data_IF_368606549709
#
_entry.id   IF_368606549709
#
_cell.length_a   1.000
_cell.length_b   1.000
_cell.length_c   1.000
_cell.angle_alpha   90.00
_cell.angle_beta   90.00
_cell.angle_gamma   90.00
#
_symmetry.space_group_name_H-M   'P 1'
#
loop_
_entity.id
_entity.type
_entity.pdbx_description
1 polymer ?
#
# COMPACT_ATOMS: atom_id res chain seq x y z
N UNK A 1 42.47 -3.09 -19.52
CA UNK A 1 42.80 -1.51 -18.13
C UNK A 1 42.35 -1.76 -17.56
N UNK A 2 43.00 -1.81 -16.09
CA UNK A 2 42.61 -2.42 -14.92
C UNK A 2 41.92 -1.14 -13.93
N UNK A 3 41.05 -1.14 -13.07
CA UNK A 3 40.14 -0.48 -12.12
C UNK A 3 39.67 -1.66 -11.24
N UNK A 4 40.51 -2.29 -10.06
CA UNK A 4 41.05 -1.82 -8.97
C UNK A 4 40.06 -0.79 -8.15
N UNK A 5 39.28 -1.73 -6.83
CA UNK A 5 39.53 -1.83 -6.02
C UNK A 5 38.92 -0.74 -4.89
N UNK A 6 38.09 -0.15 -4.30
CA UNK A 6 37.72 -0.43 -2.38
C UNK A 6 36.77 -1.20 -2.24
N UNK A 7 37.45 -1.82 -1.00
CA UNK A 7 36.34 -1.92 0.26
C UNK A 7 36.17 -1.85 1.05
N UNK A 8 34.92 -1.71 1.90
CA UNK A 8 34.74 -1.22 3.57
C UNK A 8 34.15 -2.65 4.58
N UNK A 9 34.95 -2.46 5.55
CA UNK A 9 34.27 -3.97 6.24
C UNK A 9 33.23 -3.49 7.65
N UNK A 10 32.19 -3.99 7.45
CA UNK A 10 31.64 -4.09 9.03
C UNK A 10 31.49 -5.72 9.34
N UNK A 11 32.72 -5.94 10.27
CA UNK A 11 32.21 -6.97 10.91
C UNK A 11 31.17 -7.16 12.22
N UNK A 12 30.02 -7.28 12.46
CA UNK A 12 29.63 -8.16 13.45
C UNK A 12 29.12 -9.73 14.29
N UNK A 13 29.24 -9.73 15.17
CA UNK A 13 29.58 -11.32 15.92
C UNK A 13 28.38 -12.45 16.19
N UNK A 14 29.67 -13.73 15.69
CA UNK A 14 28.96 -14.94 15.52
C UNK A 14 28.35 -15.11 16.79
N UNK A 15 26.94 -15.98 17.07
CA UNK A 15 25.79 -16.24 18.19
C UNK A 15 25.77 -17.51 17.28
N UNK A 16 26.11 -18.51 18.16
CA UNK A 16 26.10 -19.83 17.73
C UNK A 16 25.27 -20.46 18.83
N UNK A 17 24.20 -21.37 18.43
CA UNK A 17 23.75 -22.16 19.58
C UNK A 17 22.35 -22.46 19.00
N UNK A 18 21.41 -23.28 18.75
CA UNK A 18 21.47 -24.84 18.69
C UNK A 18 20.67 -25.84 18.45
N UNK A 19 20.73 -26.84 18.01
CA UNK A 19 19.54 -27.96 17.18
C UNK A 19 18.92 -28.45 18.59
N UNK A 20 17.50 -28.85 18.75
CA UNK A 20 17.29 -29.80 18.90
C UNK A 20 15.69 -30.12 18.19
N UNK A 21 16.01 -31.58 18.29
CA UNK A 21 14.26 -32.13 17.31
C UNK A 21 13.69 -32.85 18.57
N UNK A 22 12.75 -33.21 17.81
CA UNK A 22 11.45 -34.21 18.64
C UNK A 22 10.70 -33.61 19.81
N UNK A 23 9.33 -33.91 20.04
CA UNK A 23 8.48 -35.02 18.79
C UNK A 23 7.24 -34.68 19.91
N UNK A 24 5.86 -34.70 18.92
CA UNK A 24 4.77 -35.52 19.29
C UNK A 24 3.28 -34.81 20.54
N UNK A 25 2.66 -34.19 20.02
CA UNK A 25 1.65 -34.66 20.55
C UNK A 25 0.43 -34.49 22.45
N UNK A 26 -0.30 -34.09 21.93
CA UNK A 26 -2.10 -34.39 22.18
C UNK A 26 -2.87 -33.31 22.62
N UNK A 27 -4.08 -33.44 22.45
CA UNK A 27 -5.30 -32.75 22.43
C UNK A 27 -5.63 -32.51 24.05
N UNK A 28 -6.23 -31.35 24.51
CA UNK A 28 -7.61 -31.33 25.22
C UNK A 28 -7.93 -30.09 25.66
N UNK A 29 -9.55 -29.53 25.28
CA UNK A 29 -9.73 -28.02 25.88
C UNK A 29 -10.84 -28.76 27.11
N UNK A 30 -11.85 -28.11 27.85
CA UNK A 30 -12.14 -26.81 27.51
C UNK A 30 -12.01 -26.30 29.04
N UNK A 31 -12.36 -24.80 29.49
CA UNK A 31 -13.87 -24.22 30.59
C UNK A 31 -13.57 -24.29 31.55
N UNK A 32 -13.61 -23.58 32.43
CA UNK A 32 -14.56 -22.52 33.55
C UNK A 32 -14.26 -21.89 34.20
N UNK A 33 -14.62 -20.48 34.53
CA UNK A 33 -14.90 -19.56 35.69
C UNK A 33 -16.23 -19.71 35.69
N UNK A 34 -16.99 -18.89 37.21
CA UNK A 34 -16.49 -17.83 37.65
C UNK A 34 -16.63 -17.50 39.30
N UNK A 35 -16.87 -16.46 39.69
CA UNK A 35 -17.79 -15.10 39.66
C UNK A 35 -17.22 -14.22 40.78
N UNK A 36 -17.48 -13.04 41.14
CA UNK A 36 -17.34 -12.00 41.96
C UNK A 36 -17.78 -12.19 43.21
N UNK A 37 -17.36 -10.83 44.21
CA UNK A 37 -18.14 -9.73 44.93
C UNK A 37 -18.43 -8.45 44.72
N UNK A 38 -19.33 -7.69 45.08
CA UNK A 38 -19.56 -6.00 44.73
C UNK A 38 -19.94 -5.36 45.90
N UNK A 39 -20.53 -4.58 46.24
CA UNK A 39 -20.62 -2.83 47.34
C UNK A 39 -19.41 -2.61 47.54
N UNK A 40 -19.69 -1.34 47.07
CA UNK A 40 -20.76 0.05 47.69
C UNK A 40 -20.38 1.33 48.69
N UNK A 41 -20.21 1.90 48.29
CA UNK A 41 -20.36 3.08 49.12
C UNK A 41 -19.61 3.65 49.98
N UNK A 42 -18.86 4.98 50.34
CA UNK A 42 -19.00 5.98 50.68
C UNK A 42 -18.07 6.87 51.41
N UNK A 43 -18.14 8.20 50.12
CA UNK A 43 -17.23 9.52 50.80
C UNK A 43 -17.82 9.77 52.61
N UNK A 44 -17.37 10.62 53.25
CA UNK A 44 -17.60 12.30 53.24
C UNK A 44 -16.26 12.79 53.45
N UNK A 45 -16.33 14.33 53.13
CA UNK A 45 -15.76 15.35 53.85
C UNK A 45 -14.55 15.27 54.52
N UNK A 46 -13.24 16.28 53.70
CA UNK A 46 -13.26 17.55 54.16
C UNK A 46 -12.86 18.26 55.35
N UNK A 47 -12.13 18.15 55.23
CA UNK A 47 -11.69 19.26 56.37
C UNK A 47 -10.50 20.24 56.21
N UNK A 48 -10.72 21.62 56.20
CA UNK A 48 -9.36 22.05 55.31
C UNK A 48 -7.96 22.66 56.59
N UNK A 49 -6.85 22.87 56.15
CA UNK A 49 -6.02 23.66 57.25
C UNK A 49 -4.69 24.53 56.64
N UNK A 50 -5.04 25.61 56.46
CA UNK A 50 -3.44 26.44 55.70
C UNK A 50 -2.76 26.21 57.04
N UNK A 51 -1.62 26.15 55.86
CA UNK A 51 0.14 27.01 57.18
C UNK A 51 1.32 26.88 55.89
N UNK A 52 1.29 28.06 55.89
CA UNK A 52 2.37 28.60 55.28
C UNK A 52 3.80 28.10 55.32
N UNK A 53 4.49 28.02 54.49
CA UNK A 53 6.09 29.10 54.57
C UNK A 53 6.77 28.97 53.54
N UNK A 54 7.53 30.13 52.93
CA UNK A 54 8.88 30.05 52.53
C UNK A 54 9.36 29.77 50.65
N UNK A 55 9.08 30.38 49.65
CA UNK A 55 10.34 31.07 48.93
C UNK A 55 11.17 30.53 48.46
N UNK A 56 11.43 30.16 46.95
CA UNK A 56 12.44 30.63 46.00
C UNK A 56 12.14 30.59 44.68
N UNK A 57 12.89 31.10 43.59
CA UNK A 57 12.21 31.79 42.37
C UNK A 57 12.16 30.65 41.19
N UNK A 58 11.14 30.82 40.88
CA UNK A 58 10.74 30.00 39.57
C UNK A 58 11.62 30.35 38.32
N UNK A 59 12.18 28.73 37.47
CA UNK A 59 12.66 28.33 37.06
C UNK A 59 11.72 28.25 35.80
N UNK A 60 11.81 29.22 34.87
CA UNK A 60 10.84 29.14 33.30
C UNK A 60 11.40 27.72 32.78
N UNK A 61 10.34 26.84 32.85
CA UNK A 61 10.00 25.97 32.04
C UNK A 61 9.62 26.33 30.82
N UNK A 62 10.33 26.54 29.19
CA UNK A 62 9.77 26.87 28.13
C UNK A 62 9.02 25.36 28.00
N UNK A 63 8.05 25.09 27.84
CA UNK A 63 7.20 24.63 26.55
C UNK A 63 7.19 24.37 25.46
N UNK A 64 7.99 23.70 25.36
CA UNK A 64 8.46 23.26 23.70
C UNK A 64 6.99 22.85 22.90
N UNK A 65 6.09 23.47 22.26
CA UNK A 65 4.73 23.29 21.82
C UNK A 65 5.67 23.27 20.57
N UNK A 66 5.65 21.94 20.26
CA UNK A 66 5.33 21.21 18.35
C UNK A 66 3.91 21.49 17.90
N UNK A 67 4.55 22.69 17.42
CA UNK A 67 3.45 23.35 16.42
C UNK A 67 3.37 22.16 15.03
N UNK A 68 2.46 21.02 15.30
CA UNK A 68 1.80 20.45 14.02
C UNK A 68 1.59 21.09 12.77
N UNK A 69 2.47 21.24 11.55
CA UNK A 69 2.22 22.41 10.89
C UNK A 69 1.12 21.70 9.82
N UNK A 70 -0.01 22.11 9.52
CA UNK A 70 -1.34 21.98 9.28
C UNK A 70 -0.88 21.37 7.56
N UNK A 71 -1.16 20.20 7.58
CA UNK A 71 -1.10 19.11 6.15
C UNK A 71 -1.40 20.19 4.98
N UNK A 72 -0.97 21.32 4.10
CA UNK A 72 -1.26 21.76 3.40
C UNK A 72 -1.95 20.77 1.96
N UNK A 73 -3.86 20.99 1.90
CA UNK A 73 -4.25 20.17 1.16
C UNK A 73 -3.77 20.30 0.02
N UNK A 74 -3.37 19.35 -1.28
CA UNK A 74 -3.06 19.15 -2.45
C UNK A 74 -4.15 20.35 -3.40
N UNK A 75 -3.58 21.04 -4.19
CA UNK A 75 -4.19 21.90 -4.74
C UNK A 75 -5.24 20.71 -6.10
N UNK A 76 -6.40 20.79 -6.00
CA UNK A 76 -7.37 20.59 -7.09
C UNK A 76 -7.01 20.59 -8.18
N UNK A 77 -6.46 19.93 -9.55
CA UNK A 77 -6.20 19.62 -10.94
C UNK A 77 -7.47 20.42 -11.57
N UNK A 78 -7.62 21.50 -12.68
CA UNK A 78 -8.46 22.28 -12.83
C UNK A 78 -8.82 21.62 -14.38
N UNK A 79 -9.90 22.28 -14.70
CA UNK A 79 -10.13 21.84 -16.37
C UNK A 79 -9.37 22.22 -17.22
N UNK A 80 -8.94 23.56 -16.72
CA UNK A 80 -7.87 24.22 -17.85
C UNK A 80 -6.54 23.56 -17.91
N UNK A 81 -5.93 23.29 -16.52
CA UNK A 81 -5.16 22.55 -16.98
C UNK A 81 -5.52 21.24 -17.96
N UNK A 82 -5.86 20.19 -17.51
CA UNK A 82 -6.36 19.06 -17.84
C UNK A 82 -6.63 19.46 -19.56
N UNK A 83 -7.70 20.54 -19.87
CA UNK A 83 -7.40 21.27 -21.42
C UNK A 83 -6.57 21.26 -21.83
N UNK A 84 -5.47 22.31 -21.67
CA UNK A 84 -3.87 22.01 -21.94
C UNK A 84 -3.31 20.63 -22.61
N UNK A 85 -3.29 19.66 -21.92
CA UNK A 85 -2.22 18.10 -21.88
C UNK A 85 -3.50 17.84 -22.57
N UNK A 86 -4.61 18.07 -23.31
CA UNK A 86 -5.77 17.68 -24.04
C UNK A 86 -5.97 17.76 -25.43
N UNK A 87 -4.83 18.88 -26.19
CA UNK A 87 -4.53 19.59 -27.19
C UNK A 87 -3.34 18.78 -27.65
N UNK A 88 -2.86 17.85 -27.77
CA UNK A 88 -1.66 17.02 -28.32
C UNK A 88 -1.96 16.01 -29.22
N UNK A 89 -1.57 16.13 -30.24
CA UNK A 89 -2.37 15.04 -31.67
C UNK A 89 -1.13 13.79 -31.50
N UNK A 90 -0.63 13.51 -30.42
CA UNK A 90 0.34 12.56 -29.80
C UNK A 90 -0.52 11.58 -29.18
N UNK A 91 0.10 9.83 -29.41
CA UNK A 91 -0.34 9.19 -28.82
C UNK A 91 -1.03 9.16 -27.18
N UNK A 92 -1.96 8.86 -26.86
CA UNK A 92 -2.23 9.29 -25.18
C UNK A 92 -1.67 8.42 -24.47
N UNK A 93 -0.83 9.24 -23.56
CA UNK A 93 -0.10 8.56 -22.63
C UNK A 93 -1.13 7.70 -21.54
N UNK A 94 -1.37 6.41 -21.23
CA UNK A 94 -1.88 5.87 -20.63
C UNK A 94 -1.59 6.48 -19.12
N UNK A 95 -0.86 7.18 -18.63
CA UNK A 95 -0.51 7.80 -17.11
C UNK A 95 -0.81 8.81 -17.14
N UNK A 96 -1.24 9.86 -17.66
CA UNK A 96 -1.00 10.97 -17.42
C UNK A 96 -2.79 11.55 -18.32
N UNK A 97 -2.57 10.96 -19.54
CA UNK A 97 -3.58 11.44 -20.10
C UNK A 97 -5.74 10.66 -20.07
N UNK A 98 -5.08 9.46 -19.53
CA UNK A 98 -6.07 8.81 -19.09
C UNK A 98 -6.90 9.15 -18.07
N UNK A 99 -7.99 9.88 -17.51
CA UNK A 99 -8.86 10.35 -16.55
C UNK A 99 -8.68 8.83 -15.36
N UNK A 100 -8.66 9.35 -14.43
CA UNK A 100 -8.74 8.56 -12.94
C UNK A 100 -10.40 7.62 -13.13
N UNK A 101 -10.90 8.44 -13.09
CA UNK A 101 -12.81 8.45 -13.15
C UNK A 101 -13.42 9.05 -12.16
N UNK A 102 -14.62 9.47 -12.25
CA UNK A 102 -14.92 10.22 -11.71
C UNK A 102 -15.70 10.05 -10.22
N UNK A 103 -15.94 8.49 -10.06
CA UNK A 103 -16.26 7.92 -8.93
C UNK A 103 -15.03 7.33 -7.46
N UNK A 104 -13.48 7.98 -8.12
CA UNK A 104 -12.45 8.29 -7.49
C UNK A 104 -12.39 8.66 -6.19
N UNK A 105 -11.83 7.89 -5.18
CA UNK A 105 -11.05 7.09 -5.30
C UNK A 105 -11.64 5.50 -4.98
N UNK A 106 -13.06 5.49 -4.92
CA UNK A 106 -13.80 4.60 -4.32
C UNK A 106 -13.76 3.36 -6.17
N UNK A 107 -14.16 3.98 -6.98
CA UNK A 107 -14.13 3.22 -8.17
C UNK A 107 -12.92 4.44 -8.92
N UNK A 108 -12.36 3.37 -10.09
CA UNK A 108 -11.58 4.00 -11.05
C UNK A 108 -10.95 3.45 -11.92
N UNK A 109 -10.76 3.85 -12.91
CA UNK A 109 -10.01 2.98 -14.35
C UNK A 109 -8.55 2.64 -14.01
N UNK A 110 -8.69 1.47 -14.42
CA UNK A 110 -6.74 0.71 -14.05
C UNK A 110 -6.23 0.32 -15.54
N UNK A 111 -5.22 1.23 -15.55
CA UNK A 111 -4.28 0.17 -16.90
C UNK A 111 -4.20 -0.90 -16.92
N UNK A 112 -4.35 -1.78 -17.54
CA UNK A 112 -3.86 -3.33 -17.34
C UNK A 112 -2.40 -3.60 -17.78
N UNK A 113 -1.48 -3.94 -17.32
CA UNK A 113 -0.44 -4.31 -17.85
C UNK A 113 -0.14 -5.58 -17.90
N UNK A 114 -0.66 -6.53 -16.87
CA UNK A 114 -0.16 -7.89 -17.02
C UNK A 114 -1.47 -8.59 -16.84
N UNK A 115 -1.38 -9.88 -18.19
CA UNK A 115 -2.64 -10.46 -17.86
C UNK A 115 -2.52 -11.39 -17.08
N UNK A 116 -3.58 -11.64 -16.20
CA UNK A 116 -3.63 -12.94 -15.61
C UNK A 116 -3.63 -14.11 -16.17
N UNK A 117 -2.63 -15.18 -15.60
CA UNK A 117 -1.97 -16.54 -15.97
C UNK A 117 -0.86 -16.23 -16.98
N UNK A 118 -0.50 -14.78 -17.05
CA UNK A 118 0.75 -14.51 -17.72
C UNK A 118 2.21 -14.60 -16.72
N UNK A 119 3.11 -14.73 -17.35
CA UNK A 119 4.50 -14.79 -16.74
C UNK A 119 5.43 -13.81 -16.84
N UNK A 120 4.96 -12.82 -18.30
CA UNK A 120 5.47 -12.11 -18.64
C UNK A 120 5.28 -10.85 -18.07
N UNK A 121 6.26 -10.20 -17.28
CA UNK A 121 6.12 -9.19 -16.68
C UNK A 121 5.86 -8.01 -18.12
N UNK A 122 5.06 -7.02 -17.89
CA UNK A 122 5.05 -5.97 -18.45
C UNK A 122 5.26 -4.26 -17.79
N UNK A 123 5.67 -3.51 -18.21
CA UNK A 123 5.77 -2.28 -17.62
C UNK A 123 5.03 -0.95 -18.35
N UNK A 124 4.86 -0.07 -17.70
CA UNK A 124 5.21 1.00 -18.53
C UNK A 124 5.92 1.82 -18.93
N UNK A 125 6.58 2.50 -19.94
CA UNK A 125 7.55 2.98 -20.54
C UNK A 125 7.26 4.57 -20.46
N UNK A 126 7.41 5.22 -18.66
CA UNK A 126 7.04 6.54 -18.15
C UNK A 126 7.55 7.59 -19.71
N UNK A 127 8.31 6.93 -20.50
CA UNK A 127 9.31 8.44 -21.29
C UNK A 127 7.97 8.15 -22.81
N UNK A 128 7.99 7.33 -22.91
CA UNK A 128 7.05 6.95 -24.28
C UNK A 128 5.11 6.64 -23.58
N UNK A 129 4.80 6.25 -22.92
CA UNK A 129 3.60 5.51 -22.39
C UNK A 129 3.11 4.47 -23.25
N UNK A 130 4.43 3.81 -23.93
CA UNK A 130 4.16 2.27 -23.99
C UNK A 130 4.32 1.32 -23.35
N UNK A 131 3.62 0.45 -23.76
CA UNK A 131 3.57 -0.49 -22.81
C UNK A 131 4.97 -1.73 -22.92
N UNK A 132 5.95 -2.09 -21.94
CA UNK A 132 7.26 -2.93 -22.65
C UNK A 132 7.34 -4.16 -22.28
N UNK A 133 7.75 -5.08 -22.52
CA UNK A 133 8.69 -6.36 -21.78
C UNK A 133 9.85 -5.91 -20.83
N UNK A 134 9.41 -6.03 -19.67
CA UNK A 134 10.53 -5.94 -18.26
C UNK A 134 11.34 -7.35 -18.64
N UNK A 135 10.83 -8.12 -18.07
CA UNK A 135 10.97 -9.65 -18.22
C UNK A 135 10.29 -10.94 -18.29
N UNK A 136 10.61 -11.77 -18.64
CA UNK A 136 9.99 -12.72 -17.71
C UNK A 136 9.77 -13.29 -16.08
N UNK A 137 9.30 -13.92 -15.71
CA UNK A 137 9.27 -14.24 -14.26
C UNK A 137 10.64 -15.23 -14.00
N UNK A 138 11.13 -15.77 -13.19
CA UNK A 138 12.09 -16.70 -12.96
C UNK A 138 11.75 -17.77 -12.28
N UNK A 139 10.77 -17.43 -11.67
CA UNK A 139 9.61 -18.48 -10.71
C UNK A 139 9.42 -19.18 -11.82
N UNK A 140 8.54 -20.13 -11.42
CA UNK A 140 7.11 -21.06 -12.46
C UNK A 140 6.10 -20.49 -11.95
N UNK A 141 5.64 -19.31 -11.05
CA UNK A 141 4.31 -18.92 -10.88
C UNK A 141 4.11 -18.07 -12.00
N UNK A 142 2.89 -17.81 -12.13
CA UNK A 142 2.21 -16.62 -12.85
C UNK A 142 1.08 -15.63 -12.19
N UNK A 143 1.43 -14.37 -12.71
CA UNK A 143 -0.16 -13.31 -12.17
C UNK A 143 -1.29 -14.09 -11.63
N UNK A 144 -1.84 -14.38 -10.20
CA UNK A 144 -3.22 -14.85 -10.25
C UNK A 144 -4.61 -14.19 -10.83
N UNK A 145 -4.12 -12.70 -10.81
CA UNK A 145 -4.85 -11.86 -11.53
C UNK A 145 -4.25 -10.86 -12.26
N UNK A 146 -5.32 -10.52 -12.75
CA UNK A 146 -5.02 -8.73 -13.88
C UNK A 146 -4.62 -8.07 -12.98
N UNK A 147 -3.27 -7.42 -13.27
CA UNK A 147 -2.21 -6.68 -12.71
C UNK A 147 -2.11 -5.29 -13.43
N UNK A 148 -2.01 -4.19 -12.90
CA UNK A 148 -1.62 -3.02 -13.80
C UNK A 148 -1.40 -2.02 -12.79
N UNK A 149 -1.89 -0.30 -13.12
CA UNK A 149 -1.91 0.66 -12.71
C UNK A 149 -2.98 1.59 -12.43
N UNK A 150 -3.11 2.68 -11.59
CA UNK A 150 -4.12 3.16 -11.55
C UNK A 150 -3.71 4.79 -12.57
N UNK A 151 -4.04 5.25 -13.25
CA UNK A 151 -4.06 6.30 -14.16
C UNK A 151 -3.86 7.91 -13.44
N UNK A 152 -3.10 8.91 -13.48
CA UNK A 152 -2.72 10.34 -12.47
C UNK A 152 -2.43 9.98 -11.10
N UNK A 153 -2.36 8.84 -10.95
CA UNK A 153 -1.33 9.06 -9.44
C UNK A 153 -0.26 8.41 -9.16
N UNK A 154 0.84 8.72 -7.82
CA UNK A 154 2.06 8.43 -7.97
C UNK A 154 2.29 8.08 -6.43
N UNK A 155 3.30 7.07 -6.81
CA UNK A 155 4.08 6.31 -5.72
C UNK A 155 5.39 7.07 -5.19
N UNK A 156 6.19 6.55 -3.82
CA UNK A 156 7.02 7.49 -3.34
C UNK A 156 8.47 6.86 -4.16
N UNK A 157 7.68 5.73 -4.64
CA UNK A 157 8.98 5.07 -5.70
C UNK A 157 9.16 6.04 -7.22
N UNK A 158 7.92 7.17 -7.17
CA UNK A 158 7.82 7.78 -8.25
C UNK A 158 7.64 6.67 -9.69
N UNK A 159 6.61 5.63 -9.36
CA UNK A 159 5.69 5.08 -10.13
C UNK A 159 4.41 5.23 -9.96
N UNK A 160 3.20 5.01 -10.76
CA UNK A 160 1.82 5.37 -10.53
C UNK A 160 1.51 3.93 -9.48
N UNK A 161 0.57 4.30 -8.64
CA UNK A 161 -0.20 3.10 -7.72
C UNK A 161 -0.41 1.57 -8.13
N UNK A 162 0.19 1.13 -8.03
CA UNK A 162 -0.29 -0.80 -8.12
C UNK A 162 -1.38 -1.05 -7.92
N UNK A 163 -2.06 -2.07 -8.80
CA UNK A 163 -3.55 -2.30 -8.31
C UNK A 163 -3.66 -3.97 -9.18
N UNK A 164 -3.77 -4.77 -8.16
CA UNK A 164 -4.17 -6.09 -8.57
C UNK A 164 -6.10 -6.60 -9.23
N UNK A 165 -6.12 -6.76 -9.79
CA UNK A 165 -7.64 -6.64 -9.86
C UNK A 165 -8.22 -7.97 -10.22
N UNK A 166 -9.61 -8.74 -9.26
CA UNK A 166 -10.01 -10.11 -9.56
C UNK A 166 -11.18 -9.56 -10.55
N UNK A 167 -11.06 -10.36 -11.42
CA UNK A 167 -12.42 -10.73 -12.14
C UNK A 167 -12.00 -11.94 -13.47
N UNK A 168 -13.21 -12.63 -13.14
CA UNK A 168 -13.40 -13.82 -14.55
C UNK A 168 -12.14 -13.72 -15.12
N UNK A 169 -12.29 -13.06 -16.31
CA UNK A 169 -11.37 -13.33 -17.97
C UNK A 169 -9.94 -12.81 -17.54
N UNK A 170 -8.86 -12.79 -18.29
CA UNK A 170 -7.60 -12.17 -18.43
C UNK A 170 -7.69 -10.89 -19.57
N UNK A 171 -7.45 -10.13 -18.90
CA UNK A 171 -7.47 -8.89 -19.85
C UNK A 171 -6.17 -8.45 -20.60
N UNK A 172 -5.85 -8.18 -21.89
CA UNK A 172 -4.86 -7.74 -22.61
C UNK A 172 -4.13 -6.29 -22.05
N UNK A 173 -2.22 -6.49 -21.91
CA UNK A 173 -2.09 -5.33 -21.44
C UNK A 173 -2.00 -3.69 -22.62
N UNK A 174 -2.26 -2.96 -21.86
CA UNK A 174 -2.07 -1.38 -22.36
C UNK A 174 -4.09 -1.65 -22.41
N UNK A 175 -4.84 -2.39 -22.10
CA UNK A 175 -6.08 -2.14 -22.07
C UNK A 175 -6.36 -0.95 -20.88
N UNK A 176 -7.86 -0.89 -20.51
CA UNK A 176 -8.28 -0.53 -19.43
C UNK A 176 -9.37 -0.79 -18.76
N UNK A 177 -10.18 -0.77 -17.57
CA UNK A 177 -11.28 -1.18 -17.66
C UNK A 177 -11.44 -0.04 -16.03
N UNK A 178 -12.90 -0.11 -15.67
CA UNK A 178 -13.21 -0.02 -14.42
C UNK A 178 -13.01 -1.14 -13.03
N UNK A 179 -12.59 -0.43 -11.93
CA UNK A 179 -12.22 -1.08 -10.76
C UNK A 179 -12.91 -0.63 -9.67
N UNK A 180 -13.38 -1.46 -8.54
CA UNK A 180 -13.85 -0.88 -7.62
C UNK A 180 -12.69 -1.64 -6.41
N UNK A 181 -11.82 -0.58 -5.15
CA UNK A 181 -11.28 -0.88 -4.51
C UNK A 181 -11.84 -1.50 -3.09
N UNK A 182 -11.01 -2.40 -2.72
CA UNK A 182 -11.67 -3.53 -1.70
C UNK A 182 -10.64 -4.02 -0.67
N UNK A 183 -9.85 -3.27 -1.05
CA UNK A 183 -8.44 -3.75 0.16
C UNK A 183 -7.06 -3.11 -0.32
N UNK A 184 -6.42 -3.03 0.83
CA UNK A 184 -5.31 -2.40 0.66
C UNK A 184 -3.88 -3.80 0.74
N UNK A 185 -3.11 -4.18 0.51
CA UNK A 185 -1.99 -5.49 0.65
C UNK A 185 -0.88 -4.43 0.71
N UNK A 186 -0.18 -4.10 1.87
CA UNK A 186 0.82 -4.08 2.49
C UNK A 186 1.91 -4.58 2.00
N UNK A 187 3.18 -4.39 1.38
CA UNK A 187 4.32 -5.14 0.95
C UNK A 187 5.17 -4.61 1.22
N UNK A 188 6.75 -4.96 1.08
CA UNK A 188 7.81 -4.58 1.34
C UNK A 188 8.83 -5.79 0.69
N UNK A 189 9.31 -4.91 -0.31
CA UNK A 189 10.47 -5.10 -1.65
C UNK A 189 11.66 -4.98 -0.97
N UNK A 190 12.40 -5.93 -0.84
CA UNK A 190 14.09 -5.19 -0.22
C UNK A 190 14.01 -3.86 0.27
N UNK A 191 13.17 -4.10 1.74
CA UNK A 191 13.29 -2.59 2.17
C UNK A 191 12.64 -1.32 2.31
N UNK A 192 12.21 -1.29 0.65
CA UNK A 192 11.01 -0.31 0.27
C UNK A 192 9.79 -1.17 0.16
N UNK A 193 8.62 0.50 1.10
CA UNK A 193 7.41 0.16 1.03
C UNK A 193 6.75 0.12 -0.41
N UNK A 194 6.36 -0.89 -0.50
CA UNK A 194 6.24 -0.89 -2.00
C UNK A 194 3.93 -1.47 -2.03
N UNK A 195 3.38 -1.07 -1.24
CA UNK A 195 1.71 -1.12 -1.16
C UNK A 195 1.27 -1.28 -2.53
N UNK A 196 0.28 -2.56 -2.44
CA UNK A 196 -0.80 -2.67 -3.59
C UNK A 196 -2.33 -2.64 -3.64
N UNK A 197 -2.91 -1.95 -4.48
CA UNK A 197 -4.25 -2.01 -4.18
C UNK A 197 -5.61 -3.06 -4.44
N UNK A 198 -5.41 -4.15 -3.84
CA UNK A 198 -6.62 -4.63 -4.53
C UNK A 198 -8.07 -4.60 -4.46
N UNK A 199 -8.35 -4.91 -5.89
CA UNK A 199 -9.61 -4.19 -6.28
C UNK A 199 -10.52 -5.34 -6.92
N UNK A 200 -11.59 -4.97 -7.49
CA UNK A 200 -12.65 -6.28 -8.33
C UNK A 200 -13.03 -5.39 -10.03
N UNK A 201 -13.30 -6.21 -10.42
CA UNK A 201 -13.43 -5.05 -12.07
C UNK A 201 -15.12 -4.57 -11.81
N UNK A 202 -15.36 -3.57 -11.72
CA UNK A 202 -16.90 -2.77 -11.38
C UNK A 202 -17.79 -3.76 -12.24
N UNK A 203 -17.47 -3.89 -13.54
CA UNK A 203 -18.67 -4.03 -14.58
C UNK A 203 -18.60 -5.74 -14.71
N UNK A 204 -17.45 -6.40 -13.92
CA UNK A 204 -18.14 -8.17 -14.19
C UNK A 204 -18.92 -9.01 -12.85
N UNK A 205 -19.84 -9.11 -13.43
CA UNK A 205 -20.93 -9.88 -13.02
C UNK A 205 -21.25 -10.48 -11.66
N UNK A 206 -19.61 -10.95 -11.51
CA UNK A 206 -19.67 -12.40 -10.69
C UNK A 206 -18.40 -11.43 -9.44
N UNK A 207 -17.80 -10.20 -10.03
CA UNK A 207 -16.95 -10.07 -8.63
C UNK A 207 -17.22 -8.27 -8.10
N UNK A 208 -18.62 -7.51 -8.91
CA UNK A 208 -18.87 -6.54 -8.78
C UNK A 208 -19.70 -6.42 -7.28
N UNK A 209 -20.06 -7.05 -6.55
CA UNK A 209 -20.70 -7.22 -5.45
C UNK A 209 -19.59 -7.26 -4.30
N UNK A 210 -18.56 -7.32 -4.53
CA UNK A 210 -17.66 -7.35 -3.71
C UNK A 210 -17.25 -5.56 -3.27
N UNK A 211 -17.51 -5.71 -1.89
CA UNK A 211 -17.40 -3.95 -1.22
C UNK A 211 -15.73 -4.02 -0.24
N UNK A 212 -15.45 -5.12 0.18
CA UNK A 212 -14.47 -5.26 1.17
C UNK A 212 -13.62 -6.34 0.82
N UNK A 213 -12.40 -6.34 1.24
CA UNK A 213 -11.36 -7.65 1.47
C UNK A 213 -11.96 -8.88 1.95
N UNK A 214 -12.51 -8.40 3.24
CA UNK A 214 -13.17 -9.38 4.24
C UNK A 214 -13.93 -10.65 3.62
N UNK A 215 -14.98 -10.35 2.24
CA UNK A 215 -15.95 -11.09 1.54
C UNK A 215 -15.11 -11.85 0.67
N UNK A 216 -13.82 -11.88 0.11
CA UNK A 216 -13.00 -12.66 -0.37
C UNK A 216 -12.94 -14.31 0.48
N UNK A 217 -13.08 -15.24 -0.12
CA UNK A 217 -12.58 -16.38 0.24
C UNK A 217 -11.11 -16.33 1.15
N UNK A 218 -10.89 -16.92 2.23
CA UNK A 218 -9.47 -16.82 3.16
C UNK A 218 -8.42 -17.70 1.99
N UNK A 219 -8.67 -18.41 1.57
CA UNK A 219 -7.95 -19.31 0.26
C UNK A 219 -7.26 -17.97 -0.82
N UNK A 220 -8.67 -17.64 -1.18
CA UNK A 220 -7.71 -16.56 -2.01
C UNK A 220 -6.81 -15.44 -1.67
N UNK A 221 -6.95 -15.10 -0.53
CA UNK A 221 -6.15 -14.01 0.35
C UNK A 221 -5.11 -14.81 0.20
N UNK A 222 -5.01 -15.67 0.15
CA UNK A 222 -3.64 -16.79 1.34
C UNK A 222 -2.78 -16.96 -0.78
N UNK A 223 -3.40 -17.46 -1.28
CA UNK A 223 -2.82 -17.27 -3.13
C UNK A 223 -2.01 -16.13 -3.59
N UNK A 224 -3.05 -15.15 -3.03
CA UNK A 224 -2.51 -13.76 -3.49
C UNK A 224 -1.30 -13.73 -2.44
N UNK A 225 -1.09 -13.57 -1.23
CA UNK A 225 -0.03 -13.36 -0.44
C UNK A 225 1.13 -14.14 -1.03
N UNK A 226 0.69 -15.70 -1.19
CA UNK A 226 2.30 -16.78 -1.57
C UNK A 226 2.34 -16.10 -2.42
N UNK A 227 2.05 -15.74 -3.71
CA UNK A 227 2.68 -15.56 -5.38
C UNK A 227 3.30 -14.53 -4.81
N UNK A 228 2.99 -13.03 -3.92
CA UNK A 228 4.03 -11.88 -3.93
C UNK A 228 5.34 -12.21 -3.15
N UNK A 229 5.14 -12.85 -2.28
CA UNK A 229 6.35 -13.70 -1.44
C UNK A 229 7.30 -14.53 -1.99
N UNK A 230 6.70 -15.18 -3.02
CA UNK A 230 7.16 -16.37 -4.10
C UNK A 230 8.21 -15.18 -5.41
N UNK A 231 7.34 -14.70 -5.97
CA UNK A 231 7.35 -14.49 -7.51
C UNK A 231 8.79 -13.86 -8.17
N UNK A 232 9.91 -13.21 -6.85
CA UNK A 232 10.95 -13.13 -7.07
C UNK A 232 12.30 -14.02 -6.31
N UNK A 233 11.55 -14.72 -5.64
CA UNK A 233 12.57 -15.74 -4.76
C UNK A 233 13.61 -16.50 -5.68
N UNK A 234 13.44 -16.98 -6.83
CA UNK A 234 14.51 -16.88 -7.88
C UNK A 234 15.48 -16.36 -8.09
N UNK A 235 15.05 -14.59 -8.03
CA UNK A 235 15.88 -13.30 -7.90
C UNK A 235 16.62 -13.74 -7.02
N UNK A 236 16.91 -14.54 -5.60
CA UNK A 236 16.88 -14.08 -4.66
C UNK A 236 16.89 -12.44 -3.82
N UNK A 237 16.03 -12.42 -3.73
CA UNK A 237 15.27 -11.09 -3.36
C UNK A 237 14.28 -12.09 -2.44
N UNK A 238 13.99 -10.85 -0.99
CA UNK A 238 13.19 -11.02 -0.20
C UNK A 238 11.74 -10.33 -0.17
N UNK A 239 10.64 -10.65 0.01
CA UNK A 239 9.53 -9.83 -0.59
C UNK A 239 8.75 -10.32 0.86
N UNK A 240 8.10 -9.08 1.82
CA UNK A 240 7.13 -9.66 2.65
C UNK A 240 6.12 -9.08 2.77
N UNK A 241 4.63 -9.27 2.66
CA UNK A 241 3.56 -9.51 2.78
C UNK A 241 2.83 -9.21 3.93
N UNK A 242 2.16 -7.82 4.42
CA UNK A 242 1.37 -7.73 5.88
C UNK A 242 0.18 -8.30 5.49
N UNK A 243 -0.44 -7.85 6.94
CA UNK A 243 -1.56 -8.32 6.92
C UNK A 243 -2.53 -6.84 5.57
N UNK A 244 -3.62 -8.24 5.05
CA UNK A 244 -4.59 -6.90 4.60
C UNK A 244 -5.73 -5.98 4.76
N UNK A 245 -5.56 -5.13 4.52
CA UNK A 245 -6.00 -3.75 4.93
C UNK A 245 -7.28 -3.54 4.05
N UNK A 246 -8.72 -3.16 4.88
CA UNK A 246 -9.80 -3.04 4.80
C UNK A 246 -9.91 -2.07 3.25
N UNK A 247 -11.08 -1.37 2.78
CA UNK A 247 -11.44 -1.25 1.27
C UNK A 247 -11.37 0.18 1.84
N UNK A 248 -11.47 1.08 3.56
CA UNK A 248 -11.05 2.63 3.64
C UNK A 248 -9.66 2.50 3.29
N UNK A 249 -8.63 2.02 3.80
CA UNK A 249 -7.65 1.95 4.09
C UNK A 249 -6.66 2.21 2.60
N UNK A 250 -7.24 1.46 1.05
CA UNK A 250 -7.49 1.66 -0.24
C UNK A 250 -7.43 2.77 -0.46
N UNK A 251 -8.65 3.54 -0.14
CA UNK A 251 -9.46 4.56 -0.91
C UNK A 251 -8.02 5.91 0.05
N UNK A 252 -7.93 5.09 1.31
CA UNK A 252 -6.76 6.53 1.25
C UNK A 252 -5.42 6.64 1.11
N UNK A 253 -5.19 5.01 0.64
CA UNK A 253 -3.96 5.30 -0.13
C UNK A 253 -4.18 5.82 -1.92
N UNK A 254 -4.88 5.72 -2.56
CA UNK A 254 -5.05 6.28 -3.44
C UNK A 254 -5.92 7.80 -3.93
N UNK A 255 -6.31 8.23 -2.44
CA UNK A 255 -6.57 9.54 -2.52
C UNK A 255 -5.24 10.02 -2.16
N UNK A 256 -3.74 9.80 -1.33
CA UNK A 256 -2.92 10.21 -1.13
C UNK A 256 -1.69 9.80 -2.58
N UNK A 257 -2.02 9.38 -2.88
CA UNK A 257 -1.61 9.44 -4.47
C UNK A 257 -2.07 9.66 -5.29
N UNK A 258 -2.96 10.47 -5.48
CA UNK A 258 -3.60 11.62 -6.47
C UNK A 258 -3.07 12.54 -6.36
N UNK A 259 -3.06 12.96 -4.72
CA UNK A 259 -2.25 14.25 -4.18
C UNK A 259 -0.80 14.28 -4.53
N UNK A 260 -0.40 13.56 -4.38
CA UNK A 260 1.22 13.53 -4.80
C UNK A 260 1.33 13.61 -6.28
N UNK A 261 0.42 12.86 -7.13
CA UNK A 261 0.38 13.49 -8.24
C UNK A 261 0.55 14.62 -8.76
N UNK A 262 -0.94 15.35 -8.36
CA UNK A 262 -1.58 16.35 -8.93
C UNK A 262 0.07 17.81 -8.24
N UNK A 263 0.48 17.17 -6.97
CA UNK A 263 1.91 17.77 -6.80
C UNK A 263 2.71 17.97 -7.65
N UNK A 264 3.37 16.61 -8.28
CA UNK A 264 4.52 16.13 -8.98
C UNK A 264 3.93 16.82 -10.27
N UNK A 265 3.02 16.89 -10.90
CA UNK A 265 2.35 17.80 -12.14
C UNK A 265 3.04 19.02 -12.17
N UNK A 266 2.02 19.63 -11.16
CA UNK A 266 2.58 21.42 -10.50
C UNK A 266 4.01 21.56 -10.36
N UNK A 267 4.51 20.93 -10.00
CA UNK A 267 5.60 21.74 -9.87
C UNK A 267 6.62 21.27 -11.36
N UNK A 268 6.12 20.60 -12.12
CA UNK A 268 6.66 19.98 -13.40
C UNK A 268 6.53 21.28 -14.81
N UNK A 269 4.88 21.89 -14.36
CA UNK A 269 4.65 23.06 -15.06
C UNK A 269 4.94 23.85 -14.59
N UNK A 270 5.52 24.21 -13.48
CA UNK A 270 6.49 25.31 -12.81
C UNK A 270 8.00 26.04 -13.15
N UNK A 271 8.52 24.76 -13.84
CA UNK A 271 9.90 24.46 -14.91
C UNK A 271 9.96 24.65 -16.16
#
# INVERSE_FOLDING_TARGET
MRASRIPFPITSPTFARARRETTSGVESDPSQQPPPPSSSCRDPEMSQENGATNGHPAEEQQDVVMEVEPKRRAPRLNERILSSLSRRSVAAHPWHDLEIGPEAPAVFNVVVEITKGSKVKYELDKKTGLIKVDRVLYSSVVYPHNYGFIPRSLCEDNDPMDVLVLMQEPVLPGTFLRARAIGLMPMIDQGEKDDKIIAVCADDPEYRHYNDISELSPHRLQEIRRFFEDYKKNENKEVAVNEFLPAEAAREAIQYSMDLYGQYIMQTLRR
#
